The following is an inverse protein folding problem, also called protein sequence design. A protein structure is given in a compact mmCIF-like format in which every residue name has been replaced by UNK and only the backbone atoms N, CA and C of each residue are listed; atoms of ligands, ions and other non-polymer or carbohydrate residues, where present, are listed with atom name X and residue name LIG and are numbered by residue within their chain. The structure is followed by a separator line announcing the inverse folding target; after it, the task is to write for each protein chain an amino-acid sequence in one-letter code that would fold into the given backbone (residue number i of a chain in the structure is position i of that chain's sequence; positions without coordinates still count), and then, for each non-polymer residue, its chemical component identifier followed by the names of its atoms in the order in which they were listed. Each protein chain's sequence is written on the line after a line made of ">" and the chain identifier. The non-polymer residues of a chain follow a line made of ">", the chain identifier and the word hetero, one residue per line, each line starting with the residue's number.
data_IF_695641327051
#
_entry.id   IF_695641327051
#
_cell.length_a   1.000
_cell.length_b   1.000
_cell.length_c   1.000
_cell.angle_alpha   90.00
_cell.angle_beta   90.00
_cell.angle_gamma   90.00
#
_symmetry.space_group_name_H-M   'P 1'
#
loop_
_entity.id
_entity.type
_entity.pdbx_description
1 polymer ?
#
# COMPACT_ATOMS: atom_id res chain seq x y z
N UNK A 1 109.42 -13.24 -6.58
CA UNK A 1 109.72 -11.70 -5.69
C UNK A 1 109.78 -12.25 -4.32
N UNK A 2 110.09 -12.17 -3.72
CA UNK A 2 110.27 -11.99 -2.24
C UNK A 2 109.36 -10.83 -1.59
N UNK A 3 109.16 -11.30 -0.49
CA UNK A 3 109.38 -10.26 1.15
C UNK A 3 108.74 -11.15 2.41
N UNK A 4 109.31 -11.90 2.73
CA UNK A 4 110.01 -12.12 4.45
C UNK A 4 109.07 -11.98 5.74
N UNK A 5 109.41 -12.96 6.02
CA UNK A 5 109.08 -13.86 7.67
C UNK A 5 109.27 -12.33 8.85
N UNK A 6 108.05 -12.38 9.40
CA UNK A 6 108.95 -12.83 11.19
C UNK A 6 108.29 -13.74 12.12
N UNK A 7 108.64 -14.83 12.38
CA UNK A 7 107.93 -15.24 13.43
C UNK A 7 108.34 -15.30 14.64
N UNK A 8 107.21 -15.67 15.67
CA UNK A 8 107.50 -15.86 16.41
C UNK A 8 106.90 -17.35 16.99
N UNK A 9 107.73 -18.53 17.31
CA UNK A 9 106.84 -19.62 17.77
C UNK A 9 106.88 -19.84 19.23
N UNK A 10 105.74 -19.78 19.96
CA UNK A 10 105.81 -20.38 21.13
C UNK A 10 104.86 -21.66 21.60
N UNK A 11 105.62 -22.92 21.70
CA UNK A 11 104.98 -24.15 21.72
C UNK A 11 104.28 -24.15 22.85
N UNK A 12 102.73 -24.79 23.20
CA UNK A 12 102.41 -25.95 23.93
C UNK A 12 101.29 -26.77 23.82
N UNK A 13 101.82 -28.31 24.18
CA UNK A 13 100.88 -29.54 23.99
C UNK A 13 99.62 -29.77 24.42
N UNK A 14 98.48 -30.98 23.68
CA UNK A 14 98.24 -31.66 24.37
C UNK A 14 96.37 -30.93 24.06
N UNK A 15 95.83 -31.83 22.66
CA UNK A 15 94.94 -30.89 22.15
C UNK A 15 93.49 -31.46 22.67
N UNK A 16 92.88 -29.99 23.46
CA UNK A 16 91.25 -30.21 23.68
C UNK A 16 90.53 -30.87 22.56
N UNK A 17 89.55 -31.45 22.99
CA UNK A 17 88.25 -32.01 22.68
C UNK A 17 87.89 -31.11 21.43
N UNK A 18 86.74 -31.50 20.85
CA UNK A 18 86.12 -30.55 19.84
C UNK A 18 85.68 -28.89 20.73
N UNK A 19 86.06 -27.47 20.27
CA UNK A 19 86.14 -26.64 20.58
C UNK A 19 84.64 -26.08 21.42
N UNK A 20 83.66 -27.06 21.24
CA UNK A 20 82.28 -26.78 21.61
C UNK A 20 81.98 -27.23 23.23
N UNK A 21 82.70 -28.15 23.31
CA UNK A 21 82.93 -29.42 24.67
C UNK A 21 83.36 -28.65 25.71
N UNK A 22 84.63 -27.46 25.45
CA UNK A 22 85.47 -26.48 26.45
C UNK A 22 84.58 -26.26 27.35
N UNK A 23 84.34 -26.24 28.64
CA UNK A 23 83.26 -25.89 30.09
C UNK A 23 84.18 -24.33 30.12
N UNK A 24 84.90 -23.91 29.95
CA UNK A 24 85.82 -22.88 30.51
C UNK A 24 84.56 -21.77 29.83
N UNK A 25 84.59 -21.97 28.67
CA UNK A 25 83.57 -20.85 28.40
C UNK A 25 81.75 -20.66 28.39
N UNK A 26 81.36 -21.73 28.54
CA UNK A 26 80.37 -21.96 29.38
C UNK A 26 79.21 -20.57 30.25
N UNK A 27 80.55 -20.34 31.31
CA UNK A 27 79.73 -19.36 32.27
C UNK A 27 79.57 -17.86 31.41
N UNK A 28 80.42 -17.35 30.35
CA UNK A 28 80.03 -16.45 29.36
C UNK A 28 79.07 -16.78 29.02
N UNK A 29 78.84 -17.59 28.12
CA UNK A 29 77.91 -17.96 27.10
C UNK A 29 76.04 -17.89 28.01
N UNK A 30 76.51 -18.64 29.13
CA UNK A 30 75.54 -18.72 29.86
C UNK A 30 75.01 -16.98 30.34
N UNK A 31 75.75 -16.55 30.65
CA UNK A 31 75.66 -15.02 31.31
C UNK A 31 74.70 -14.45 30.19
N UNK A 32 75.44 -14.21 29.19
CA UNK A 32 75.13 -13.61 27.88
C UNK A 32 73.45 -14.11 27.27
N UNK A 33 72.99 -15.43 27.51
CA UNK A 33 71.98 -15.94 27.13
C UNK A 33 71.19 -15.86 27.71
N UNK A 34 71.46 -15.33 29.68
CA UNK A 34 70.17 -14.82 30.44
C UNK A 34 70.23 -13.78 29.97
N UNK A 35 70.86 -12.68 29.66
CA UNK A 35 70.94 -11.42 29.35
C UNK A 35 70.18 -11.15 28.45
N UNK A 36 70.00 -11.64 27.48
CA UNK A 36 69.30 -12.17 26.09
C UNK A 36 68.07 -12.54 26.14
N UNK A 37 67.55 -13.44 26.82
CA UNK A 37 66.34 -13.86 27.46
C UNK A 37 66.09 -12.84 28.19
N UNK A 38 66.08 -12.41 29.28
CA UNK A 38 65.64 -10.96 30.12
C UNK A 38 65.09 -9.61 28.97
N UNK A 39 66.18 -9.51 28.36
CA UNK A 39 66.03 -8.51 26.92
C UNK A 39 64.72 -8.84 26.35
N UNK A 40 64.76 -9.98 25.51
CA UNK A 40 63.89 -10.35 24.73
C UNK A 40 62.53 -10.31 25.53
N UNK A 41 62.44 -11.14 27.01
CA UNK A 41 61.21 -11.32 27.83
C UNK A 41 60.43 -10.12 28.08
N UNK A 42 61.07 -8.84 28.18
CA UNK A 42 60.98 -7.45 28.14
C UNK A 42 60.54 -7.09 27.20
N UNK A 43 60.68 -6.87 26.23
CA UNK A 43 60.46 -6.26 25.26
C UNK A 43 59.42 -7.19 24.54
N UNK A 44 59.29 -8.45 25.01
CA UNK A 44 57.47 -9.16 24.36
C UNK A 44 56.97 -9.02 25.68
N UNK A 45 56.97 -8.64 27.06
CA UNK A 45 55.87 -8.45 28.02
C UNK A 45 55.92 -6.91 27.78
N UNK A 46 56.61 -6.16 27.60
CA UNK A 46 56.16 -4.77 27.73
C UNK A 46 55.83 -3.51 26.08
N UNK A 47 56.06 -4.37 24.90
CA UNK A 47 55.96 -4.25 23.87
C UNK A 47 55.62 -4.90 22.77
N UNK A 48 55.41 -6.10 22.38
CA UNK A 48 54.84 -6.84 21.57
C UNK A 48 53.43 -7.65 21.82
N UNK A 49 53.00 -7.90 23.32
CA UNK A 49 52.14 -8.63 24.27
C UNK A 49 51.01 -7.35 23.93
N UNK A 50 51.41 -6.02 24.69
CA UNK A 50 50.32 -5.13 24.93
C UNK A 50 49.96 -4.62 23.23
N UNK A 51 50.75 -4.55 22.35
CA UNK A 51 50.51 -3.97 20.62
C UNK A 51 49.52 -5.42 20.04
N UNK A 52 49.67 -6.29 20.44
CA UNK A 52 49.02 -7.25 20.14
C UNK A 52 47.16 -7.51 20.74
N UNK A 53 47.35 -7.09 22.23
CA UNK A 53 46.40 -6.78 22.69
C UNK A 53 45.45 -5.72 22.23
N UNK A 54 45.94 -4.95 21.88
CA UNK A 54 44.99 -3.41 21.44
C UNK A 54 44.48 -3.65 20.50
N UNK A 55 44.94 -4.25 19.59
CA UNK A 55 44.57 -4.47 18.07
C UNK A 55 43.54 -5.68 18.53
N UNK A 56 43.65 -6.49 19.19
CA UNK A 56 42.31 -7.87 19.03
C UNK A 56 41.36 -7.14 20.25
N UNK A 57 41.61 -6.14 20.55
CA UNK A 57 40.76 -5.90 21.62
C UNK A 57 39.65 -4.51 20.72
N UNK A 58 40.47 -3.86 19.98
CA UNK A 58 39.97 -2.92 19.13
C UNK A 58 39.22 -3.59 18.35
N UNK A 59 39.75 -4.31 17.58
CA UNK A 59 38.71 -5.42 16.65
C UNK A 59 37.08 -6.60 17.42
N UNK A 60 37.69 -6.83 18.54
CA UNK A 60 36.45 -7.38 19.27
C UNK A 60 35.29 -6.25 19.76
N UNK A 61 35.67 -4.97 19.94
CA UNK A 61 34.84 -3.76 20.25
C UNK A 61 34.44 -3.36 18.83
N UNK A 62 35.04 -3.41 18.08
CA UNK A 62 34.41 -2.88 16.60
C UNK A 62 33.15 -4.03 16.04
N UNK A 63 33.16 -5.43 16.12
CA UNK A 63 32.69 -5.92 15.67
C UNK A 63 31.62 -6.57 16.94
N UNK A 64 31.52 -6.23 17.81
CA UNK A 64 30.15 -6.18 19.08
C UNK A 64 29.91 -4.93 18.58
N UNK A 65 30.32 -3.85 18.61
CA UNK A 65 29.74 -2.94 17.89
C UNK A 65 29.13 -2.59 16.98
N UNK A 66 29.44 -3.42 15.38
CA UNK A 66 28.52 -3.95 14.24
C UNK A 66 27.47 -4.61 14.53
N UNK A 67 27.49 -6.02 15.13
CA UNK A 67 26.79 -7.04 15.94
C UNK A 67 25.63 -5.96 16.57
N UNK A 68 25.68 -5.10 17.78
CA UNK A 68 24.85 -3.81 18.34
C UNK A 68 24.09 -3.33 17.11
N UNK A 69 24.76 -2.83 16.77
CA UNK A 69 24.04 -1.88 15.93
C UNK A 69 23.07 -2.53 14.62
N UNK A 70 23.62 -3.35 13.96
CA UNK A 70 22.80 -4.36 13.24
C UNK A 70 21.85 -5.21 13.93
N UNK A 71 21.06 -5.58 14.82
CA UNK A 71 20.27 -5.90 15.68
C UNK A 71 19.48 -4.85 16.24
N UNK A 72 19.95 -3.58 16.64
CA UNK A 72 19.12 -2.02 16.91
C UNK A 72 18.76 -1.76 15.32
N UNK A 73 19.25 -1.96 14.29
CA UNK A 73 18.41 -1.75 12.73
C UNK A 73 17.62 -2.51 12.34
N UNK A 74 17.60 -3.85 12.54
CA UNK A 74 16.91 -4.93 12.73
C UNK A 74 15.48 -5.14 13.31
N UNK A 75 15.84 -4.60 14.81
CA UNK A 75 14.60 -4.28 15.75
C UNK A 75 13.65 -3.34 15.20
N UNK A 76 14.46 -2.22 14.24
CA UNK A 76 13.72 -1.09 13.78
C UNK A 76 12.89 -1.01 12.77
N UNK A 77 13.79 -1.50 12.02
CA UNK A 77 12.97 -2.48 10.59
C UNK A 77 11.93 -3.46 10.97
N UNK A 78 11.91 -4.22 11.73
CA UNK A 78 10.31 -4.92 11.94
C UNK A 78 9.62 -4.28 12.81
N UNK A 79 9.88 -2.92 13.45
CA UNK A 79 9.07 -2.02 14.36
C UNK A 79 8.28 -1.28 13.29
N UNK A 80 9.09 -0.16 12.32
CA UNK A 80 8.35 0.10 10.64
C UNK A 80 7.92 -0.91 10.17
N UNK A 81 7.51 -2.44 9.92
CA UNK A 81 7.56 -2.90 9.41
C UNK A 81 5.95 -3.25 9.87
N UNK A 82 5.52 -3.57 11.21
CA UNK A 82 4.15 -3.66 11.63
C UNK A 82 3.53 -1.98 12.12
N UNK A 83 4.40 -1.50 11.96
CA UNK A 83 3.65 -0.27 11.55
C UNK A 83 2.98 0.16 10.84
N UNK A 84 3.76 -0.19 9.19
CA UNK A 84 3.33 0.00 8.01
C UNK A 84 2.28 -1.19 7.53
N UNK A 85 2.08 -2.02 7.90
CA UNK A 85 1.67 -3.33 8.44
C UNK A 85 -0.12 -3.19 8.61
N UNK A 86 0.35 -2.66 9.67
CA UNK A 86 -1.20 -1.84 10.29
C UNK A 86 -1.97 -0.51 9.97
N UNK A 87 -1.22 0.50 9.74
CA UNK A 87 -1.48 1.68 8.84
C UNK A 87 -2.30 1.29 7.44
N UNK A 88 -1.79 0.11 6.80
CA UNK A 88 -2.18 -0.20 5.21
C UNK A 88 -3.66 -1.27 5.99
N UNK A 89 -3.62 -2.22 7.26
CA UNK A 89 -5.02 -2.21 7.30
C UNK A 89 -6.31 -1.57 7.89
N UNK A 90 -5.21 -0.33 8.80
CA UNK A 90 -6.28 0.56 9.18
C UNK A 90 -7.27 1.34 7.95
N UNK A 91 -6.16 2.15 6.61
CA UNK A 91 -6.33 2.39 5.57
C UNK A 91 -7.45 1.64 4.67
N UNK A 92 -7.12 0.36 4.49
CA UNK A 92 -8.14 -0.29 4.06
C UNK A 92 -9.48 -0.70 4.62
N UNK A 93 -9.52 -0.94 6.28
CA UNK A 93 -10.69 -0.57 6.96
C UNK A 93 -11.65 0.72 6.88
N UNK A 94 -10.67 1.98 6.55
CA UNK A 94 -11.43 2.95 6.55
C UNK A 94 -11.94 3.37 4.98
N UNK A 95 -11.14 2.87 4.25
CA UNK A 95 -11.71 2.85 2.85
C UNK A 95 -12.94 2.04 2.91
N UNK A 96 -13.05 0.70 3.27
CA UNK A 96 -14.03 -0.26 3.14
C UNK A 96 -15.29 1.05 3.77
N UNK A 97 -15.21 1.41 5.16
CA UNK A 97 -15.92 2.24 5.49
C UNK A 97 -16.73 3.75 5.26
N UNK A 98 -15.97 4.27 4.30
CA UNK A 98 -16.10 5.53 3.30
C UNK A 98 -16.74 4.70 2.56
N UNK A 99 -16.97 3.57 1.78
CA UNK A 99 -17.28 3.13 0.77
C UNK A 99 -18.81 2.74 1.44
N UNK A 100 -18.92 2.01 2.47
CA UNK A 100 -20.55 1.43 2.87
C UNK A 100 -21.29 3.09 2.85
N UNK A 101 -20.63 3.85 3.81
CA UNK A 101 -20.82 5.11 3.98
C UNK A 101 -21.83 5.58 2.68
N UNK A 102 -20.88 5.92 1.99
CA UNK A 102 -21.37 6.22 0.55
C UNK A 102 -22.62 5.75 -0.07
N UNK A 103 -22.17 4.20 -0.52
CA UNK A 103 -23.13 3.59 -0.37
C UNK A 103 -24.31 3.40 -0.20
N UNK A 104 -24.38 3.91 1.30
CA UNK A 104 -25.39 3.89 1.53
C UNK A 104 -26.65 5.23 1.89
N UNK A 105 -25.83 6.33 2.28
CA UNK A 105 -26.02 7.56 1.40
C UNK A 105 -26.67 7.90 -0.20
N UNK A 106 -25.81 7.58 -1.33
CA UNK A 106 -26.27 7.27 -2.79
C UNK A 106 -27.49 6.51 -2.52
N UNK A 107 -28.22 5.54 -1.94
CA UNK A 107 -29.23 4.81 -1.91
C UNK A 107 -30.41 5.08 -1.21
N UNK A 108 -29.63 6.67 -0.37
CA UNK A 108 -31.25 7.08 0.43
C UNK A 108 -31.36 7.92 0.07
N UNK A 109 -30.23 8.60 -0.98
CA UNK A 109 -30.90 9.95 -2.35
C UNK A 109 -31.58 9.21 -3.40
N UNK A 110 -31.38 8.22 -3.87
CA UNK A 110 -31.65 7.46 -4.75
C UNK A 110 -33.72 7.02 -4.75
N UNK A 111 -33.75 6.62 -3.35
CA UNK A 111 -34.58 6.20 -3.42
C UNK A 111 -35.97 7.50 -2.65
N UNK A 112 -34.84 8.31 -2.33
CA UNK A 112 -35.62 10.17 -2.37
C UNK A 112 -36.15 10.37 -3.40
N UNK A 113 -35.23 10.43 -4.62
CA UNK A 113 -35.36 10.88 -5.99
C UNK A 113 -36.84 9.84 -6.49
N UNK A 114 -36.74 8.73 -6.50
CA UNK A 114 -37.59 7.78 -7.12
C UNK A 114 -39.14 8.25 -6.58
N UNK A 115 -38.75 8.01 -4.94
CA UNK A 115 -40.72 8.16 -4.00
C UNK A 115 -40.88 10.05 -5.21
N UNK A 116 -40.10 10.87 -5.16
CA UNK A 116 -41.04 12.27 -5.91
C UNK A 116 -40.79 11.45 -7.25
N UNK A 117 -40.36 11.54 -8.14
CA UNK A 117 -40.43 11.30 -9.29
C UNK A 117 -42.03 9.98 -9.72
N UNK A 118 -42.25 9.30 -8.42
CA UNK A 118 -43.31 8.27 -8.63
C UNK A 118 -44.80 9.48 -8.13
N UNK A 119 -44.74 10.66 -7.43
CA UNK A 119 -45.40 11.10 -6.80
C UNK A 119 -46.06 12.51 -8.15
N UNK A 120 -44.62 12.74 -8.92
CA UNK A 120 -44.70 13.59 -10.00
C UNK A 120 -45.37 12.81 -11.26
N UNK A 121 -45.27 11.20 -11.46
CA UNK A 121 -45.66 10.58 -12.19
C UNK A 121 -47.56 10.43 -11.97
N UNK A 122 -47.69 10.18 -10.62
CA UNK A 122 -48.91 10.17 -10.14
C UNK A 122 -49.69 11.50 -10.51
N UNK A 123 -49.36 12.50 -10.39
CA UNK A 123 -50.21 13.90 -10.30
C UNK A 123 -49.91 14.21 -12.01
N UNK A 124 -49.01 13.73 -12.35
CA UNK A 124 -49.33 13.70 -14.11
C UNK A 124 -50.21 12.49 -14.92
N UNK A 125 -50.42 11.23 -14.27
CA UNK A 125 -50.96 10.67 -15.01
C UNK A 125 -52.87 10.91 -14.54
N UNK A 126 -53.08 11.62 -13.08
CA UNK A 126 -54.50 12.26 -12.57
C UNK A 126 -54.54 13.42 -13.50
N UNK A 127 -53.51 14.06 -13.54
CA UNK A 127 -54.38 15.60 -14.41
C UNK A 127 -54.08 15.01 -16.05
N UNK A 128 -53.48 14.32 -16.66
CA UNK A 128 -54.21 13.15 -18.24
C UNK A 128 -55.45 12.38 -17.95
N UNK A 129 -55.44 11.86 -17.35
CA UNK A 129 -57.01 10.89 -16.99
C UNK A 129 -58.03 12.11 -17.35
N UNK A 130 -58.08 13.33 -16.14
CA UNK A 130 -59.11 14.47 -16.33
C UNK A 130 -58.72 15.39 -18.05
N UNK A 131 -58.02 15.27 -18.09
CA UNK A 131 -57.72 15.99 -19.77
C UNK A 131 -58.59 15.14 -20.80
N UNK A 132 -58.21 13.53 -20.67
CA UNK A 132 -58.87 12.88 -21.76
C UNK A 132 -60.43 12.72 -21.22
N UNK A 133 -60.81 12.60 -20.06
CA UNK A 133 -62.03 12.57 -19.75
C UNK A 133 -62.97 13.89 -19.94
N UNK A 134 -62.74 15.24 -20.36
CA UNK A 134 -62.90 16.04 -21.04
C UNK A 134 -62.86 16.62 -21.93
N UNK A 135 -61.70 15.74 -23.00
CA UNK A 135 -61.85 15.47 -24.59
C UNK A 135 -62.89 14.54 -24.70
N UNK A 136 -62.88 13.71 -24.05
CA UNK A 136 -63.71 12.63 -24.31
C UNK A 136 -65.56 13.20 -23.89
N UNK A 137 -65.54 13.92 -23.16
CA UNK A 137 -67.12 14.81 -22.99
C UNK A 137 -67.13 15.92 -23.85
N UNK A 138 -66.27 16.32 -24.45
CA UNK A 138 -66.84 17.51 -25.53
C UNK A 138 -66.43 16.99 -26.54
N UNK A 139 -66.15 16.02 -27.13
CA UNK A 139 -65.69 14.89 -27.74
C UNK A 139 -67.56 14.14 -28.50
N UNK A 140 -67.94 13.83 -27.62
CA UNK A 140 -69.28 13.18 -27.54
C UNK A 140 -70.24 14.82 -27.70
N UNK A 141 -70.21 15.60 -27.38
CA UNK A 141 -71.04 17.02 -26.86
C UNK A 141 -71.29 17.35 -28.98
N UNK A 142 -70.20 17.30 -29.45
CA UNK A 142 -69.79 17.63 -30.67
C UNK A 142 -70.31 16.53 -31.65
N UNK A 143 -70.33 15.23 -31.52
CA UNK A 143 -70.65 13.71 -32.13
C UNK A 143 -72.34 14.35 -32.20
N UNK A 144 -72.86 14.67 -30.80
CA UNK A 144 -74.32 14.52 -30.56
C UNK A 144 -74.78 16.12 -32.08
N UNK A 145 -73.76 16.78 -31.52
CA UNK A 145 -74.52 18.28 -32.72
C UNK A 145 -74.03 17.81 -34.22
N UNK A 146 -73.37 17.23 -34.25
CA UNK A 146 -73.04 16.89 -35.89
C UNK A 146 -74.15 15.72 -36.11
N UNK A 147 -74.43 14.67 -35.74
CA UNK A 147 -75.49 13.79 -35.94
C UNK A 147 -77.07 14.29 -35.61
N UNK A 148 -77.05 15.59 -34.99
CA UNK A 148 -78.45 16.16 -35.04
C UNK A 148 -78.20 16.95 -36.42
N UNK A 149 -77.47 17.50 -36.55
CA UNK A 149 -77.35 18.59 -37.88
C UNK A 149 -77.20 17.73 -39.30
N UNK A 150 -76.33 16.45 -39.22
CA UNK A 150 -76.79 15.74 -40.34
C UNK A 150 -77.87 15.06 -40.63
N UNK A 151 -78.53 14.54 -39.57
CA UNK A 151 -80.29 14.28 -39.57
C UNK A 151 -80.91 14.79 -39.99
N UNK A 152 -81.03 15.92 -39.58
CA UNK A 152 -81.56 16.73 -39.93
C UNK A 152 -81.32 17.66 -41.65
N UNK A 153 -79.96 17.35 -41.91
CA UNK A 153 -79.95 17.80 -43.59
C UNK A 153 -80.46 16.53 -44.56
N UNK A 154 -80.50 15.09 -43.99
CA UNK A 154 -81.29 13.92 -44.19
C UNK A 154 -82.59 13.89 -44.42
N UNK A 155 -83.01 14.41 -43.59
CA UNK A 155 -84.68 14.39 -43.06
C UNK A 155 -85.24 15.32 -44.65
N UNK A 156 -84.42 16.55 -44.51
CA UNK A 156 -84.90 17.75 -45.67
C UNK A 156 -84.43 17.31 -47.19
N UNK A 157 -83.25 16.46 -47.82
CA UNK A 157 -82.91 15.87 -48.33
C UNK A 157 -83.61 14.64 -48.95
N UNK A 158 -84.73 14.21 -48.00
CA UNK A 158 -85.80 13.18 -48.28
C UNK A 158 -86.95 13.40 -48.61
N UNK A 159 -86.86 14.60 -48.78
CA UNK A 159 -88.25 15.40 -49.23
C UNK A 159 -89.23 15.55 -47.49
N UNK A 160 -88.98 15.65 -46.30
CA UNK A 160 -89.38 15.46 -45.42
C UNK A 160 -89.50 16.75 -44.48
N UNK A 161 -90.46 17.29 -43.94
CA UNK A 161 -90.50 18.48 -43.02
C UNK A 161 -89.33 17.99 -41.55
N UNK A 162 -88.09 18.86 -41.74
CA UNK A 162 -87.19 18.10 -40.33
C UNK A 162 -88.05 18.88 -39.35
N UNK A 163 -88.91 18.10 -38.31
CA UNK A 163 -89.11 18.93 -37.12
C UNK A 163 -88.46 18.97 -36.07
N UNK A 164 -87.47 20.00 -35.39
CA UNK A 164 -86.31 19.88 -34.70
C UNK A 164 -86.41 18.96 -33.44
N UNK A 165 -87.51 19.09 -33.05
CA UNK A 165 -88.04 18.36 -31.66
C UNK A 165 -87.71 17.05 -31.69
N UNK A 166 -88.54 16.06 -33.02
CA UNK A 166 -88.73 14.71 -32.80
C UNK A 166 -87.44 14.24 -33.20
N UNK A 167 -86.36 14.77 -34.21
CA UNK A 167 -84.71 14.77 -34.66
C UNK A 167 -84.43 14.51 -33.39
N UNK A 168 -83.97 15.65 -32.51
CA UNK A 168 -83.49 16.00 -31.24
C UNK A 168 -83.49 14.90 -30.05
N UNK A 169 -85.14 14.30 -30.29
CA UNK A 169 -85.74 13.52 -29.78
C UNK A 169 -84.62 12.28 -29.84
N UNK A 170 -85.20 11.70 -31.19
CA UNK A 170 -84.52 10.62 -31.67
C UNK A 170 -83.18 10.51 -31.53
N UNK A 171 -82.44 11.53 -31.78
CA UNK A 171 -80.96 11.16 -31.86
C UNK A 171 -80.61 10.54 -30.47
N UNK A 172 -80.75 11.94 -29.33
CA UNK A 172 -80.94 11.33 -28.29
C UNK A 172 -81.51 10.14 -27.39
N UNK A 173 -82.32 9.72 -27.95
CA UNK A 173 -82.63 8.37 -27.28
C UNK A 173 -81.61 7.07 -28.17
N UNK A 174 -80.97 7.20 -28.83
CA UNK A 174 -80.15 6.19 -30.10
C UNK A 174 -78.11 6.43 -29.06
N UNK A 175 -78.42 7.77 -28.85
CA UNK A 175 -77.10 7.69 -27.92
C UNK A 175 -76.91 7.71 -26.55
N UNK A 176 -78.33 7.47 -26.34
CA UNK A 176 -78.25 6.89 -24.66
C UNK A 176 -78.54 5.37 -24.49
N UNK A 177 -78.56 4.99 -25.94
CA UNK A 177 -78.48 3.47 -26.20
C UNK A 177 -77.11 2.42 -26.51
#
# INVERSE_FOLDING_TARGET
>A
MATETTHAEGVVEAGPGMPQLDFSTWGNQIFWLVIALIATYLILSRVALPRIGAVLAERSGTITNDIAAAEDLKVKAAEAEKAYDKALADARTEAQKIVAEAKAEIQKDLNAAIAKADDEIAAKSADSEKAITEIRASAMENVEKVAKDTAKEIVAALGGKADAKTVNAAVANRMKG
#
